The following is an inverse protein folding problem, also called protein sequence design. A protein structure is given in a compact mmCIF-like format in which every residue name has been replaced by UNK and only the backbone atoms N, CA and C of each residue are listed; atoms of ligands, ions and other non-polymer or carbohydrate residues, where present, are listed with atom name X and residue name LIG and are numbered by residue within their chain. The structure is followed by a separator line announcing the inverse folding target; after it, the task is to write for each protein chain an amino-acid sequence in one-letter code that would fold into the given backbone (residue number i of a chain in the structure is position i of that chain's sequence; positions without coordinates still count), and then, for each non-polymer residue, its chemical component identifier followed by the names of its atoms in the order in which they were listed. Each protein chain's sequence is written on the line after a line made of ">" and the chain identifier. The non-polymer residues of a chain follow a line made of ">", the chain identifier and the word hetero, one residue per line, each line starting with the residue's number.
data_IF_387094536324
#
_entry.id   IF_387094536324
#
_cell.length_a   1.000
_cell.length_b   1.000
_cell.length_c   1.000
_cell.angle_alpha   90.00
_cell.angle_beta   90.00
_cell.angle_gamma   90.00
#
_symmetry.space_group_name_H-M   'P 1'
#
loop_
_entity.id
_entity.type
_entity.pdbx_description
1 polymer ?
#
# COMPACT_ATOMS: atom_id res chain seq x y z
N UNK A 1 7.05 3.13 -15.38
CA UNK A 1 7.01 1.79 -14.62
C UNK A 1 5.78 1.61 -13.88
N UNK A 2 4.95 1.47 -14.34
CA UNK A 2 3.46 1.34 -14.15
C UNK A 2 3.03 0.22 -14.59
N UNK A 3 2.18 -0.59 -13.17
CA UNK A 3 1.58 -1.61 -12.83
C UNK A 3 1.78 -2.41 -12.11
N UNK A 4 2.39 -1.62 -10.68
CA UNK A 4 2.42 -2.93 -9.54
C UNK A 4 1.33 -3.08 -8.80
N UNK A 5 0.19 -2.31 -8.55
CA UNK A 5 -0.49 -2.30 -7.54
C UNK A 5 -2.05 -2.57 -8.43
N UNK A 6 -2.37 -3.26 -7.34
CA UNK A 6 -4.11 -4.07 -7.29
C UNK A 6 -4.77 -3.19 -7.30
N UNK A 7 -5.85 -3.00 -7.71
CA UNK A 7 -7.14 -2.01 -7.02
C UNK A 7 -7.58 -2.21 -5.67
N UNK A 8 -7.81 -1.23 -4.63
CA UNK A 8 -8.68 -1.57 -3.70
C UNK A 8 -9.33 -2.41 -3.19
N UNK A 9 -9.08 -3.50 -2.29
CA UNK A 9 -9.84 -4.10 -2.04
C UNK A 9 -11.23 -4.08 -1.84
N UNK A 10 -11.44 -2.92 -0.71
CA UNK A 10 -12.18 -2.33 -0.26
C UNK A 10 -13.31 -1.72 -1.37
N UNK A 11 -12.97 -0.71 -1.49
CA UNK A 11 -13.38 -0.31 -2.26
C UNK A 11 -13.60 -0.24 -4.18
N UNK A 12 -12.50 -0.76 -4.52
CA UNK A 12 -12.33 -0.89 -5.87
C UNK A 12 -11.65 -0.27 -6.85
N UNK A 13 -11.47 0.93 -6.20
CA UNK A 13 -11.04 1.99 -6.76
C UNK A 13 -9.15 1.94 -7.14
N UNK A 14 -8.81 2.42 -8.66
CA UNK A 14 -7.49 1.88 -8.64
C UNK A 14 -6.96 3.25 -8.57
N UNK A 15 -7.39 4.44 -7.67
CA UNK A 15 -6.97 5.65 -7.11
C UNK A 15 -6.02 4.82 -5.42
N UNK A 16 -4.69 4.46 -5.88
CA UNK A 16 -3.72 3.51 -5.33
C UNK A 16 -2.33 3.86 -5.22
N UNK A 17 -1.71 4.12 -4.25
CA UNK A 17 0.02 4.69 -4.27
C UNK A 17 0.34 4.02 -3.43
N UNK A 18 1.97 3.70 -3.62
CA UNK A 18 2.63 3.06 -2.68
C UNK A 18 4.02 4.76 -2.46
N UNK A 19 4.18 4.74 -1.44
CA UNK A 19 4.95 5.76 -1.02
C UNK A 19 5.42 5.48 0.72
N UNK A 20 6.75 6.19 0.57
CA UNK A 20 7.20 6.14 1.94
C UNK A 20 6.94 7.63 2.53
N UNK A 21 6.47 7.26 3.86
CA UNK A 21 6.13 8.64 4.85
C UNK A 21 7.38 9.15 5.16
N UNK A 22 7.09 10.65 5.00
CA UNK A 22 8.41 11.37 5.56
C UNK A 22 8.97 11.29 6.85
N UNK A 23 9.87 11.80 7.27
CA UNK A 23 10.24 11.90 8.60
C UNK A 23 9.35 12.41 9.72
N UNK A 24 8.62 13.97 9.41
CA UNK A 24 7.77 14.22 10.22
C UNK A 24 6.49 13.57 10.58
N UNK A 25 6.20 12.49 9.19
CA UNK A 25 4.72 11.64 9.71
C UNK A 25 5.68 10.00 10.43
N UNK A 26 6.72 9.41 10.23
CA UNK A 26 6.85 8.67 10.61
C UNK A 26 8.34 8.84 10.97
N UNK A 27 8.84 8.54 12.14
CA UNK A 27 10.52 8.70 12.60
C UNK A 27 10.86 7.63 11.65
N UNK A 28 10.90 6.69 11.50
CA UNK A 28 11.28 5.24 10.78
C UNK A 28 10.94 5.26 9.13
N UNK A 29 10.69 6.53 8.88
CA UNK A 29 10.37 6.55 7.09
C UNK A 29 9.48 5.30 6.44
N UNK A 30 8.66 4.64 7.09
CA UNK A 30 8.14 3.85 7.26
C UNK A 30 7.19 3.46 5.57
N UNK A 31 6.68 2.78 5.17
CA UNK A 31 6.25 2.92 3.31
C UNK A 31 4.83 2.24 3.84
N UNK A 32 3.68 2.86 2.94
CA UNK A 32 2.69 2.31 3.26
C UNK A 32 2.16 2.47 1.42
N UNK A 33 1.09 1.33 1.37
CA UNK A 33 0.01 1.98 -0.01
C UNK A 33 -1.02 2.40 0.82
N UNK A 34 -1.10 3.54 0.07
CA UNK A 34 -2.92 4.17 0.31
C UNK A 34 -4.17 3.99 -0.48
N UNK A 35 -5.06 4.04 -0.45
CA UNK A 35 -5.84 4.10 -1.66
C UNK A 35 -6.86 5.19 -1.19
N UNK A 36 -6.66 6.11 -2.12
CA UNK A 36 -6.98 7.92 -2.22
C UNK A 36 -8.49 8.12 -1.79
N UNK A 37 -9.54 7.31 -2.27
CA UNK A 37 -10.71 7.04 -2.81
C UNK A 37 -11.60 6.87 -1.30
N UNK A 38 -10.90 5.73 -0.15
CA UNK A 38 -11.64 5.47 0.66
C UNK A 38 -10.23 5.28 1.92
N UNK A 39 -9.42 5.69 1.82
CA UNK A 39 -8.64 6.07 3.09
C UNK A 39 -8.07 4.80 2.98
N UNK A 40 -8.58 3.46 3.18
CA UNK A 40 -7.80 2.07 3.52
C UNK A 40 -6.43 2.52 3.52
N UNK A 41 -5.73 1.54 4.04
CA UNK A 41 -3.93 1.55 4.33
C UNK A 41 -3.62 0.37 4.28
N UNK A 42 -2.33 0.26 4.08
CA UNK A 42 -1.54 -1.39 4.28
C UNK A 42 -0.70 -0.92 5.82
N UNK A 43 -0.51 -1.74 5.81
CA UNK A 43 0.25 -2.07 7.49
C UNK A 43 1.49 -1.12 7.16
N UNK A 44 2.41 -0.72 7.78
CA UNK A 44 3.41 0.38 7.56
C UNK A 44 5.12 -0.95 7.57
N UNK A 45 5.30 -0.40 6.35
CA UNK A 45 6.90 -1.52 6.06
C UNK A 45 7.69 -0.36 6.25
N UNK A 46 9.20 -1.10 7.24
CA UNK A 46 10.68 -0.40 7.18
C UNK A 46 11.75 -1.25 6.75
N UNK A 47 12.88 -0.47 6.57
CA UNK A 47 13.60 -1.24 6.12
C UNK A 47 14.02 -1.00 4.58
N UNK A 48 15.00 -1.36 4.36
CA UNK A 48 15.35 -0.56 2.68
C UNK A 48 14.52 -1.45 1.18
N UNK A 49 14.00 -2.18 1.86
CA UNK A 49 12.92 -2.94 0.59
C UNK A 49 11.62 -2.54 1.21
N UNK A 50 11.05 -1.23 1.93
CA UNK A 50 9.95 -1.37 2.53
C UNK A 50 8.70 -1.17 1.39
N UNK A 51 8.81 -0.11 0.28
CA UNK A 51 8.02 -0.22 -0.70
C UNK A 51 7.74 -1.46 -1.32
N UNK A 52 7.97 -1.79 -1.79
CA UNK A 52 8.21 -3.58 -2.03
C UNK A 52 7.20 -4.34 -1.54
N UNK A 53 7.64 -4.03 -0.23
CA UNK A 53 6.83 -4.92 0.58
C UNK A 53 5.64 -4.21 1.28
N UNK A 54 5.65 -3.10 0.60
CA UNK A 54 4.12 -2.79 1.07
C UNK A 54 3.63 -2.87 -0.34
N UNK A 55 3.42 -2.39 -1.05
CA UNK A 55 2.81 -3.25 -2.23
C UNK A 55 2.85 -4.64 -2.20
N UNK A 56 3.46 -5.86 -1.94
CA UNK A 56 3.13 -6.99 -2.17
C UNK A 56 2.55 -7.31 -0.93
N UNK A 57 2.56 -6.64 0.08
CA UNK A 57 1.17 -7.14 1.36
C UNK A 57 -0.29 -6.40 0.94
N UNK A 58 -0.51 -5.23 0.13
CA UNK A 58 -1.47 -4.86 -0.48
C UNK A 58 -2.13 -5.68 -1.70
N UNK A 59 -1.40 -6.32 -2.52
CA UNK A 59 -1.85 -6.99 -3.70
C UNK A 59 -2.33 -8.60 -3.12
N UNK A 60 -1.44 -9.09 -1.57
CA UNK A 60 -2.32 -10.27 -1.11
C UNK A 60 -3.26 -9.91 -0.93
N UNK A 61 -4.04 -8.66 -0.30
CA UNK A 61 -5.01 -8.70 0.01
C UNK A 61 -6.37 -8.87 -0.95
N UNK A 62 -5.76 -8.18 -2.07
CA UNK A 62 -6.50 -8.38 -3.26
C UNK A 62 -7.01 -9.95 -3.53
N UNK A 63 -5.99 -10.69 -4.09
CA UNK A 63 -5.85 -12.22 -4.26
C UNK A 63 -6.87 -13.00 -3.12
N UNK A 64 -7.37 -12.54 -1.64
CA UNK A 64 -7.66 -12.97 -1.13
C UNK A 64 -9.11 -12.90 -0.84
N UNK A 65 -10.55 -12.71 -2.40
CA UNK A 65 -11.22 -12.73 -2.81
C UNK A 65 -12.12 -14.43 -3.35
N UNK A 66 -12.97 -15.09 -3.14
CA UNK A 66 -14.15 -15.06 -2.36
C UNK A 66 -14.33 -16.43 -1.87
N UNK A 67 -14.54 -17.45 -0.77
CA UNK A 67 -15.29 -18.60 -0.92
C UNK A 67 -16.74 -17.98 -0.31
#
# INVERSE_FOLDING_TARGET
>A
MSNQLKPCPFCGSNDVEAFAQDEDDCPHRSAIVRCHSCDAQSAQMVGSTKIEMAIRAWNKRVEAKHD
#
